data_IF_545610499420
#
_entry.id   IF_545610499420
#
_cell.length_a   1.000
_cell.length_b   1.000
_cell.length_c   1.000
_cell.angle_alpha   90.00
_cell.angle_beta   90.00
_cell.angle_gamma   90.00
#
_symmetry.space_group_name_H-M   'P 1'
#
loop_
_entity.id
_entity.type
_entity.pdbx_description
1 polymer ?
#
# COMPACT_ATOMS: atom_id res chain seq x y z
N UNK A 1 6.91 13.77 -1.10
CA UNK A 1 6.38 12.01 -1.43
C UNK A 1 7.12 11.42 -2.28
N UNK A 2 8.38 11.54 -3.09
CA UNK A 2 9.09 10.48 -3.16
C UNK A 2 9.89 9.51 -2.62
N UNK A 3 10.51 10.43 -1.42
CA UNK A 3 11.21 9.68 -0.44
C UNK A 3 9.99 8.40 0.61
N UNK A 4 8.81 9.06 0.56
CA UNK A 4 7.77 8.25 1.28
C UNK A 4 7.05 6.48 0.19
N UNK A 5 7.51 7.02 -1.05
CA UNK A 5 6.79 6.21 -1.94
C UNK A 5 8.09 4.76 -2.10
N UNK A 6 9.48 5.42 -2.20
CA UNK A 6 10.63 4.73 -2.24
C UNK A 6 10.80 4.09 -0.65
N UNK A 7 10.32 4.59 0.25
CA UNK A 7 10.33 3.78 1.27
C UNK A 7 9.42 3.04 1.51
N UNK A 8 8.17 3.11 0.83
CA UNK A 8 6.58 1.72 1.34
C UNK A 8 7.77 0.87 -0.30
N UNK A 9 8.16 1.09 -1.11
CA UNK A 9 9.09 -0.42 -2.16
C UNK A 9 9.76 -1.05 -1.35
N UNK A 10 10.91 0.01 -0.74
CA UNK A 10 11.91 -1.12 0.01
C UNK A 10 11.49 -1.78 0.95
N UNK A 11 10.46 -1.20 1.73
CA UNK A 11 10.13 -2.23 3.18
C UNK A 11 9.32 -3.16 2.41
N UNK A 12 8.62 -3.73 1.28
CA UNK A 12 7.94 -4.58 0.46
C UNK A 12 8.90 -5.25 0.36
N UNK A 13 9.93 -4.73 -0.48
CA UNK A 13 10.56 -6.09 -1.00
C UNK A 13 11.78 -6.67 -0.03
N UNK A 14 11.89 -5.64 0.83
CA UNK A 14 12.55 -6.04 2.12
C UNK A 14 11.99 -7.15 2.94
N UNK A 15 10.79 -7.78 2.72
CA UNK A 15 9.95 -8.12 3.65
C UNK A 15 9.64 -9.81 3.22
N UNK A 16 9.96 -10.41 3.53
CA UNK A 16 9.96 -11.60 2.96
C UNK A 16 8.46 -11.92 2.89
N UNK A 17 7.82 -12.10 3.89
CA UNK A 17 6.55 -12.19 3.86
C UNK A 17 5.35 -11.76 2.67
N UNK A 18 5.84 -10.61 2.73
CA UNK A 18 5.05 -9.49 1.68
C UNK A 18 5.64 -9.91 0.09
N UNK A 19 6.94 -10.12 0.06
CA UNK A 19 7.17 -11.16 -1.74
C UNK A 19 6.64 -12.23 -1.76
N UNK A 20 6.35 -13.36 -0.50
CA UNK A 20 5.76 -14.81 -0.79
C UNK A 20 4.27 -14.48 -0.57
N UNK A 21 3.73 -13.53 -0.26
CA UNK A 21 2.09 -13.57 -0.56
C UNK A 21 2.00 -12.83 -1.65
N UNK A 22 2.74 -11.17 -2.31
CA UNK A 22 2.65 -10.51 -2.88
C UNK A 22 3.51 -10.97 -4.62
N UNK A 23 3.26 -12.41 -5.41
CA UNK A 23 4.72 -13.10 -5.93
C UNK A 23 4.50 -11.79 -7.71
N UNK A 24 3.25 -11.43 -7.36
CA UNK A 24 3.37 -10.08 -8.34
C UNK A 24 4.26 -8.98 -8.48
N UNK A 25 4.13 -8.35 -6.90
CA UNK A 25 5.01 -7.31 -6.93
C UNK A 25 4.18 -6.17 -5.90
N UNK A 26 4.66 -5.24 -5.79
CA UNK A 26 4.04 -3.90 -5.72
C UNK A 26 4.15 -2.94 -6.62
N UNK A 27 3.43 -2.03 -7.37
CA UNK A 27 3.39 -1.45 -8.44
C UNK A 27 2.80 0.06 -7.49
N UNK A 28 2.74 0.94 -8.55
CA UNK A 28 2.45 2.62 -8.03
C UNK A 28 1.34 2.60 -9.24
N UNK A 29 0.54 3.21 -8.73
CA UNK A 29 -1.06 3.69 -9.51
C UNK A 29 -1.38 2.75 -10.61
N UNK A 30 -0.19 2.07 -10.96
CA UNK A 30 -0.74 0.54 -12.36
C UNK A 30 0.32 -0.25 -12.23
N UNK A 31 -0.68 -2.07 -12.22
CA UNK A 31 0.90 -3.04 -12.62
C UNK A 31 0.10 -2.93 -13.93
N UNK A 32 1.53 -3.37 -14.59
CA UNK A 32 1.56 -3.78 -15.85
C UNK A 32 0.74 -5.44 -16.45
N UNK A 33 0.22 -5.11 -17.97
CA UNK A 33 -1.06 -6.09 -18.36
C UNK A 33 -0.02 -6.98 -18.11
N UNK A 34 -0.64 -8.72 -17.91
CA UNK A 34 0.08 -10.01 -17.56
C UNK A 34 0.86 -9.92 -15.98
N UNK A 35 0.76 -9.20 -15.45
CA UNK A 35 1.35 -9.11 -14.20
C UNK A 35 1.17 -10.39 -13.25
N UNK A 36 1.73 -10.88 -12.61
CA UNK A 36 1.38 -12.03 -11.82
C UNK A 36 0.43 -11.65 -10.95
N UNK A 37 -0.59 -12.52 -10.38
CA UNK A 37 -1.54 -12.66 -8.81
C UNK A 37 -1.16 -13.03 -8.23
N UNK A 38 -1.31 -12.90 -7.00
CA UNK A 38 -1.42 -11.43 -6.68
C UNK A 38 -0.38 -10.51 -6.79
N UNK A 39 -0.80 -9.80 -6.54
CA UNK A 39 -0.06 -7.91 -6.76
C UNK A 39 -0.52 -6.48 -6.12
N UNK A 40 0.16 -5.87 -5.91
CA UNK A 40 -0.63 -4.89 -5.00
C UNK A 40 -0.03 -3.41 -5.57
N UNK A 41 -1.16 -2.63 -5.63
CA UNK A 41 -1.16 -1.33 -6.22
C UNK A 41 -0.73 -0.52 -4.91
N UNK A 42 0.39 0.74 -5.17
CA UNK A 42 -0.08 2.09 -4.17
C UNK A 42 -0.20 2.83 -5.16
N UNK A 43 -1.32 4.12 -4.27
CA UNK A 43 -2.25 4.93 -4.81
C UNK A 43 -2.00 6.31 -3.92
N UNK A 44 -1.80 7.00 -3.94
CA UNK A 44 -1.90 8.22 -3.28
C UNK A 44 -3.42 8.80 -3.69
N UNK A 45 -3.78 8.87 -2.33
CA UNK A 45 -5.38 9.40 -2.49
C UNK A 45 -5.07 11.10 -2.51
N UNK A 46 -4.96 11.77 -1.37
CA UNK A 46 -4.83 13.13 -1.35
C UNK A 46 -2.81 13.01 -0.25
N UNK A 47 -2.55 14.76 -0.56
CA UNK A 47 -0.97 15.01 0.26
C UNK A 47 -1.55 16.74 0.48
N UNK A 48 -1.75 16.78 1.83
CA UNK A 48 -2.10 18.06 2.48
C UNK A 48 -0.56 18.21 3.53
N UNK A 49 0.10 19.54 3.27
CA UNK A 49 1.11 20.37 3.91
C UNK A 49 0.40 21.14 4.80
N UNK A 50 0.79 21.11 6.45
CA UNK A 50 0.76 22.01 7.17
C UNK A 50 1.73 22.72 7.34
N UNK A 51 1.81 23.92 7.27
CA UNK A 51 2.60 25.16 7.91
C UNK A 51 2.51 25.63 8.97
N UNK A 52 3.55 25.35 9.92
CA UNK A 52 3.86 26.41 11.46
C UNK A 52 4.15 27.60 11.23
N UNK A 53 3.86 28.05 12.13
CA UNK A 53 4.50 29.63 12.16
C UNK A 53 6.02 29.51 12.47
N UNK A 54 6.65 30.39 11.36
CA UNK A 54 8.35 29.97 11.36
C UNK A 54 9.24 28.96 11.73
N UNK A 55 8.31 28.08 11.05
CA UNK A 55 9.23 26.25 11.82
C UNK A 55 8.83 25.70 10.80
N UNK A 56 9.07 24.41 10.87
CA UNK A 56 9.10 23.43 9.96
C UNK A 56 7.66 22.59 9.99
N UNK A 57 7.27 22.15 8.52
CA UNK A 57 5.86 22.03 8.48
C UNK A 57 5.91 20.36 8.34
N UNK A 58 4.71 19.62 8.10
CA UNK A 58 4.34 18.47 7.80
C UNK A 58 3.68 17.88 7.01
N UNK A 59 3.94 17.28 6.20
CA UNK A 59 3.31 16.97 5.33
C UNK A 59 2.14 15.27 5.37
N UNK A 60 0.84 15.22 5.38
CA UNK A 60 0.12 14.26 5.57
C UNK A 60 -0.16 13.55 4.30
N UNK A 61 -0.08 12.13 4.28
CA UNK A 61 -0.13 11.47 2.74
C UNK A 61 -0.98 10.17 3.11
N UNK A 62 -1.89 10.85 2.21
CA UNK A 62 -3.34 9.44 2.38
C UNK A 62 -2.94 8.37 0.91
N UNK A 63 -2.41 7.31 1.67
CA UNK A 63 -2.45 6.00 0.57
C UNK A 63 -3.01 5.07 0.70
N UNK A 64 -3.38 4.45 -0.30
CA UNK A 64 -3.70 3.35 -0.57
C UNK A 64 -3.12 2.02 -1.23
N UNK A 65 -3.31 1.21 -0.47
CA UNK A 65 -3.15 -0.23 -0.94
C UNK A 65 -4.45 -1.00 -1.36
N UNK A 66 -4.16 -1.50 -3.14
CA UNK A 66 -5.21 -2.41 -3.02
C UNK A 66 -4.85 -3.63 -3.80
N UNK A 67 -4.43 -4.72 -3.28
CA UNK A 67 -4.38 -5.75 -3.96
C UNK A 67 -5.31 -6.61 -4.28
N UNK A 68 -4.96 -6.66 -5.87
CA UNK A 68 -5.58 -7.60 -6.67
C UNK A 68 -5.13 -9.15 -6.61
N UNK A 69 -6.11 -10.50 -6.78
CA UNK A 69 -5.49 -11.20 -6.94
C UNK A 69 -6.71 -12.69 -7.37
N UNK A 70 -6.99 -13.90 -7.45
CA UNK A 70 -7.89 -14.45 -8.05
C UNK A 70 -8.60 -15.25 -6.25
N UNK A 71 -9.46 -15.39 -6.15
CA UNK A 71 -10.21 -15.96 -5.01
C UNK A 71 -10.39 -14.96 -3.71
N UNK A 72 -11.51 -14.72 -3.29
CA UNK A 72 -11.46 -13.92 -2.40
C UNK A 72 -11.06 -13.75 -0.99
N UNK A 73 -11.00 -15.05 -0.46
CA UNK A 73 -10.49 -15.42 0.87
C UNK A 73 -8.65 -15.03 0.78
N UNK A 74 -8.25 -15.89 -0.76
CA UNK A 74 -7.15 -15.87 -0.72
C UNK A 74 -6.13 -14.30 -0.58
N UNK A 75 -7.00 -13.76 -1.59
CA UNK A 75 -6.43 -11.96 -1.22
C UNK A 75 -6.86 -11.16 -0.19
N UNK A 76 -7.58 -11.69 0.47
CA UNK A 76 -7.86 -11.42 2.02
C UNK A 76 -6.76 -11.82 2.73
N UNK A 77 -6.07 -13.22 3.43
CA UNK A 77 -5.16 -13.32 3.47
C UNK A 77 -4.04 -12.74 3.31
N UNK A 78 -3.32 -12.66 2.11
CA UNK A 78 -2.49 -12.03 1.67
C UNK A 78 -2.95 -10.57 2.27
N UNK A 79 -3.48 -9.54 2.35
CA UNK A 79 -4.18 -8.52 3.00
C UNK A 79 -3.69 -8.52 4.18
N UNK A 80 -4.02 -9.53 5.21
CA UNK A 80 -3.68 -9.37 6.57
C UNK A 80 -2.14 -9.29 6.64
N UNK A 81 -1.25 -10.59 5.56
CA UNK A 81 0.14 -9.88 6.12
C UNK A 81 0.72 -8.99 5.44
N UNK A 82 0.25 -8.02 4.43
CA UNK A 82 0.17 -6.49 3.80
C UNK A 82 0.15 -5.41 5.89
N UNK A 83 -1.40 -6.00 6.11
CA UNK A 83 -1.68 -5.16 7.35
C UNK A 83 -0.84 -5.45 8.64
N UNK A 84 -0.09 -6.37 8.85
CA UNK A 84 0.98 -6.67 9.76
C UNK A 84 2.25 -6.31 9.74
N UNK A 85 2.49 -5.66 8.34
CA UNK A 85 3.78 -5.54 8.21
C UNK A 85 3.16 -4.23 8.12
N UNK A 86 2.75 -3.12 8.01
CA UNK A 86 2.41 -1.65 7.39
C UNK A 86 2.01 -0.95 8.99
N UNK A 87 0.85 -1.84 9.88
CA UNK A 87 0.40 -1.51 10.89
C UNK A 87 1.52 -0.60 11.75
N UNK A 88 1.06 0.14 12.05
CA UNK A 88 2.16 1.09 13.10
C UNK A 88 3.51 0.87 12.97
N UNK A 89 4.23 0.75 12.07
CA UNK A 89 5.05 0.40 11.48
C UNK A 89 5.77 1.88 10.92
N UNK A 90 6.57 2.37 11.47
CA UNK A 90 7.65 4.19 10.89
C UNK A 90 8.31 3.10 9.68
N UNK A 91 8.20 4.01 8.77
CA UNK A 91 9.13 3.69 7.33
C UNK A 91 10.49 5.19 7.85
N UNK A 92 11.53 4.36 6.99
CA UNK A 92 12.75 4.63 7.19
C UNK A 92 12.61 5.71 5.93
N UNK A 93 12.83 7.07 5.81
CA UNK A 93 12.91 8.00 4.85
C UNK A 93 14.74 8.38 4.19
N UNK A 94 14.71 8.56 2.85
CA UNK A 94 15.77 9.37 2.83
C UNK A 94 15.85 10.50 2.50
N UNK A 95 14.95 11.60 2.89
CA UNK A 95 14.75 12.33 3.15
C UNK A 95 13.24 12.70 4.13
N UNK A 96 13.18 13.53 5.38
CA UNK A 96 12.43 13.61 6.27
C UNK A 96 12.17 12.67 7.21
N UNK A 97 11.49 12.76 8.02
CA UNK A 97 10.95 11.70 9.20
C UNK A 97 9.31 11.18 8.94
N UNK A 98 9.29 9.88 9.01
CA UNK A 98 8.23 9.18 9.11
C UNK A 98 7.89 9.58 10.35
N UNK A 99 6.41 10.47 11.08
CA UNK A 99 6.75 10.95 12.33
C UNK A 99 5.15 9.53 13.17
N UNK A 100 4.45 9.21 12.35
CA UNK A 100 2.94 8.55 12.31
C UNK A 100 2.64 7.86 11.11
N UNK A 101 1.78 6.61 11.60
CA UNK A 101 1.41 6.07 10.78
C UNK A 101 -0.35 5.39 11.04
N UNK A 102 -0.98 5.89 10.19
CA UNK A 102 -2.31 5.22 11.10
C UNK A 102 -2.93 4.84 9.90
N UNK A 103 -3.80 3.57 10.13
CA UNK A 103 -4.64 2.80 9.10
C UNK A 103 -5.89 3.24 9.53
N UNK A 104 -6.85 3.49 8.13
CA UNK A 104 -7.81 4.49 8.48
C UNK A 104 -9.19 2.70 7.81
N UNK A 105 -9.69 2.67 8.88
CA UNK A 105 -10.66 1.73 8.36
C UNK A 105 -9.83 0.64 8.94
N UNK A 106 -11.01 -0.75 8.09
CA UNK A 106 -10.52 -2.36 7.42
C UNK A 106 -10.27 -2.25 6.26
N UNK A 107 -9.74 -3.21 5.79
CA UNK A 107 -9.61 -3.47 4.29
C UNK A 107 -11.43 -3.62 3.63
N UNK A 108 -11.21 -3.60 2.38
CA UNK A 108 -12.62 -4.27 2.00
C UNK A 108 -12.82 -4.55 0.63
N UNK A 109 -13.46 -5.73 0.77
CA UNK A 109 -13.22 -6.65 -0.85
C UNK A 109 -14.30 -6.35 -1.20
N UNK A 110 -13.92 -5.64 -3.04
CA UNK A 110 -14.71 -5.98 -4.13
C UNK A 110 -14.13 -6.67 -5.32
N UNK A 111 -14.96 -7.44 -6.16
CA UNK A 111 -15.32 -7.80 -6.87
C UNK A 111 -14.97 -6.96 -8.04
N UNK A 112 -13.86 -7.44 -8.70
CA UNK A 112 -13.06 -6.52 -9.35
C UNK A 112 -13.56 -6.74 -11.01
N UNK A 113 -13.03 -7.61 -11.57
CA UNK A 113 -13.31 -8.26 -12.68
C UNK A 113 -13.37 -10.01 -13.09
N UNK A 114 -13.86 -10.54 -14.19
CA UNK A 114 -13.27 -12.19 -14.23
C UNK A 114 -11.97 -12.15 -15.08
N UNK A 115 -11.05 -13.19 -14.87
CA UNK A 115 -10.18 -13.04 -15.94
C UNK A 115 -10.40 -13.90 -17.19
N UNK A 116 -9.35 -14.00 -18.06
CA UNK A 116 -9.67 -14.49 -19.85
C UNK A 116 -9.91 -16.27 -19.25
N UNK A 117 -9.73 -16.44 -17.98
CA UNK A 117 -10.03 -18.49 -17.33
C UNK A 117 -11.52 -17.96 -16.85
N UNK A 118 -12.16 -16.98 -16.63
CA UNK A 118 -13.04 -16.77 -15.57
C UNK A 118 -12.89 -16.96 -14.56
N UNK A 119 -12.26 -17.32 -13.73
CA UNK A 119 -11.99 -16.82 -12.81
C UNK A 119 -11.83 -15.42 -11.76
N UNK A 120 -12.65 -15.19 -10.99
CA UNK A 120 -13.03 -13.72 -10.03
C UNK A 120 -11.81 -13.34 -9.67
N UNK A 121 -11.16 -11.91 -9.79
CA UNK A 121 -10.31 -10.77 -9.60
C UNK A 121 -10.83 -10.46 -8.82
N UNK A 122 -10.49 -10.43 -7.86
CA UNK A 122 -10.66 -9.44 -6.29
C UNK A 122 -9.98 -8.37 -6.02
N UNK A 123 -10.12 -7.38 -5.18
CA UNK A 123 -9.78 -6.06 -4.93
C UNK A 123 -9.74 -6.03 -3.95
N UNK A 124 -8.70 -6.10 -2.84
CA UNK A 124 -9.07 -5.58 -1.22
C UNK A 124 -7.96 -4.61 -1.06
N UNK A 125 -8.56 -3.20 -0.65
CA UNK A 125 -8.31 -2.10 -0.55
C UNK A 125 -7.79 -1.77 1.19
N UNK A 126 -7.01 -1.11 2.02
CA UNK A 126 -6.91 -0.48 2.60
C UNK A 126 -6.39 0.43 2.65
N UNK A 127 -6.32 1.84 3.54
CA UNK A 127 -5.86 3.30 3.43
C UNK A 127 -5.01 3.36 5.01
N UNK A 128 -3.85 4.11 3.95
CA UNK A 128 -2.84 4.31 5.38
C UNK A 128 -2.63 6.12 5.17
N UNK A 129 -2.64 6.63 6.39
CA UNK A 129 -2.42 7.74 6.62
C UNK A 129 -0.77 7.91 7.18
N UNK A 130 -0.40 9.07 6.42
CA UNK A 130 1.40 9.17 6.56
C UNK A 130 2.17 10.19 7.16
N UNK A 131 2.48 10.52 8.45
CA UNK A 131 2.59 11.90 8.96
C UNK A 131 4.35 12.20 8.64
N UNK A 132 4.71 13.15 8.29
CA UNK A 132 5.86 13.14 7.25
C UNK A 132 6.45 14.53 7.62
N UNK A 133 7.53 15.23 8.80
CA UNK A 133 7.99 16.42 8.58
C UNK A 133 9.49 16.47 8.29
#
# INVERSE_FOLDING_TARGET
>A
MLPLLNAIYAKFIATDALVAAFPGGLFRDRAPEGTAMPYVVSHVIACKTAYAYGGPYRTDTELRFSAYGVGHDAVGNAMQTLLGSFDDSLLSLSSGTNDAVTRIGEPTPVLHRHDSQGNDVWEWSVVYLYSVS
#
